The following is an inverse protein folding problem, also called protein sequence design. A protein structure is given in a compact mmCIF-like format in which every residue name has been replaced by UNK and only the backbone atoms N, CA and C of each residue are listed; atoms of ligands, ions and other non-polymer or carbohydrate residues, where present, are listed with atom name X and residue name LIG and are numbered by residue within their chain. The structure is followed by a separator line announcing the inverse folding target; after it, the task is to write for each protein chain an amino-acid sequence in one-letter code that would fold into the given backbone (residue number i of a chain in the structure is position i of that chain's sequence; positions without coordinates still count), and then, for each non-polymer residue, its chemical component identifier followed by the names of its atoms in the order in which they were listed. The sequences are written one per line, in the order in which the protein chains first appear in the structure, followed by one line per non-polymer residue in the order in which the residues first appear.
data_IF_051647393205
#
_entry.id   IF_051647393205
#
_cell.length_a   1.000
_cell.length_b   1.000
_cell.length_c   1.000
_cell.angle_alpha   90.00
_cell.angle_beta   90.00
_cell.angle_gamma   90.00
#
_symmetry.space_group_name_H-M   'P 1'
#
loop_
_entity.id
_entity.type
_entity.pdbx_description
1 polymer ?
#
# COMPACT_ATOMS: atom_id res chain seq x y z
N UNK A 1 -3.24 -15.72 -9.04
CA UNK A 1 -3.11 -14.34 -9.59
C UNK A 1 -2.93 -13.42 -8.32
N UNK A 2 -1.61 -12.75 -8.92
CA UNK A 2 -1.19 -12.04 -7.69
C UNK A 2 -1.89 -10.80 -8.06
N UNK A 3 -2.72 -10.21 -6.78
CA UNK A 3 -3.45 -8.73 -6.41
C UNK A 3 -2.23 -7.51 -6.45
N UNK A 4 -2.72 -7.59 -8.26
CA UNK A 4 -1.49 -6.26 -8.86
C UNK A 4 -2.00 -5.10 -8.29
N UNK A 5 -1.25 -4.56 -6.95
CA UNK A 5 -1.29 -3.14 -6.76
C UNK A 5 -0.14 -2.53 -6.76
N UNK A 6 -0.30 -0.96 -7.21
CA UNK A 6 0.41 0.00 -7.63
C UNK A 6 0.88 1.53 -7.24
N UNK A 7 1.80 1.69 -6.70
CA UNK A 7 2.02 3.51 -6.77
C UNK A 7 2.35 3.87 -7.49
N UNK A 8 1.93 5.09 -7.79
CA UNK A 8 1.60 6.35 -8.23
C UNK A 8 1.20 7.72 -7.66
N UNK A 9 1.83 8.74 -7.86
CA UNK A 9 2.16 9.87 -7.20
C UNK A 9 1.93 9.47 -5.59
N UNK A 10 0.49 10.09 -5.27
CA UNK A 10 0.48 9.79 -3.32
C UNK A 10 -0.96 9.27 -3.73
N UNK A 11 -0.62 7.80 -4.29
CA UNK A 11 -2.23 7.00 -4.29
C UNK A 11 -1.78 5.13 -4.71
N UNK A 12 -2.41 4.58 -3.56
CA UNK A 12 -2.23 3.38 -4.24
C UNK A 12 -3.63 2.57 -5.14
N UNK A 13 -3.52 2.31 -6.65
CA UNK A 13 -4.07 1.46 -7.12
C UNK A 13 -4.39 0.64 -7.34
N UNK A 14 -5.55 -0.27 -7.38
CA UNK A 14 -5.58 -1.78 -7.59
C UNK A 14 -6.00 -2.00 -9.08
N UNK A 15 -6.00 -2.90 -9.63
CA UNK A 15 -5.46 -3.80 -11.18
C UNK A 15 -6.77 -3.01 -12.07
N UNK A 16 -7.66 -2.01 -11.67
CA UNK A 16 -8.57 -1.21 -12.39
C UNK A 16 -7.94 -0.30 -13.06
N UNK A 17 -7.20 0.49 -12.01
CA UNK A 17 -6.72 1.78 -11.91
C UNK A 17 -7.44 2.59 -11.89
N UNK A 18 -8.20 1.91 -10.08
CA UNK A 18 -8.78 2.73 -9.33
C UNK A 18 -8.12 2.88 -8.13
N UNK A 19 -8.09 4.60 -7.81
CA UNK A 19 -7.18 4.69 -6.65
C UNK A 19 -7.86 4.18 -5.38
N UNK A 20 -7.68 3.44 -4.49
CA UNK A 20 -8.30 2.99 -3.26
C UNK A 20 -7.24 3.57 -1.49
N UNK A 21 -6.10 3.59 -1.43
CA UNK A 21 -5.56 4.60 -0.53
C UNK A 21 -5.04 5.43 -1.05
N UNK A 22 -4.79 6.84 -0.18
CA UNK A 22 -4.09 7.38 -0.57
C UNK A 22 -2.57 7.50 0.49
N UNK A 23 -1.46 8.05 0.29
CA UNK A 23 0.15 7.98 0.77
C UNK A 23 0.14 9.23 1.44
N UNK A 24 0.71 9.83 2.75
CA UNK A 24 1.12 10.84 3.00
C UNK A 24 2.52 10.67 3.73
N UNK A 25 3.64 11.28 3.44
CA UNK A 25 4.62 10.77 4.11
C UNK A 25 4.87 9.47 4.21
N UNK A 26 4.96 8.71 5.08
CA UNK A 26 5.13 7.14 4.90
C UNK A 26 3.89 6.36 5.79
N UNK A 27 2.66 7.37 5.42
CA UNK A 27 1.51 6.29 6.12
C UNK A 27 0.22 6.85 5.04
N UNK A 28 -0.34 4.69 4.84
CA UNK A 28 -1.12 4.63 3.71
C UNK A 28 -2.58 4.76 4.77
N UNK A 29 -3.68 5.68 3.66
CA UNK A 29 -4.73 5.71 4.32
C UNK A 29 -6.13 5.36 3.77
N UNK A 30 -6.77 4.98 4.15
CA UNK A 30 -8.47 4.56 3.08
C UNK A 30 -8.89 5.94 2.65
N UNK A 31 -9.26 6.29 1.30
CA UNK A 31 -10.28 6.61 0.61
C UNK A 31 -11.48 7.43 1.26
N UNK A 32 -11.57 6.28 1.67
CA UNK A 32 -13.74 6.44 2.60
C UNK A 32 -13.68 7.03 3.64
N UNK A 33 -12.68 6.69 4.63
CA UNK A 33 -13.04 6.88 5.97
C UNK A 33 -11.61 7.94 6.39
N UNK A 34 -10.43 7.73 5.66
CA UNK A 34 -9.43 8.61 5.82
C UNK A 34 -8.24 7.86 7.22
N UNK A 35 -9.02 6.57 7.70
CA UNK A 35 -8.08 5.87 8.75
C UNK A 35 -7.04 5.43 8.45
N UNK A 36 -6.11 5.34 8.90
CA UNK A 36 -4.77 5.21 9.05
C UNK A 36 -4.20 3.39 9.33
N UNK A 37 -4.16 2.61 7.88
CA UNK A 37 -3.66 1.33 7.98
C UNK A 37 -2.24 0.79 8.38
N UNK A 38 -1.69 1.74 7.57
CA UNK A 38 -0.75 0.65 7.00
C UNK A 38 0.40 2.11 7.31
N UNK A 39 1.85 1.68 7.35
CA UNK A 39 2.94 2.31 7.42
C UNK A 39 3.67 1.93 6.32
N UNK A 40 4.54 2.68 5.35
CA UNK A 40 5.60 2.64 4.86
C UNK A 40 7.31 2.64 5.65
N UNK A 41 8.18 1.53 5.07
CA UNK A 41 9.46 1.62 5.63
C UNK A 41 10.31 1.19 4.92
N UNK A 42 11.26 1.45 4.47
CA UNK A 42 12.26 1.19 3.28
C UNK A 42 10.83 0.58 2.31
N UNK A 43 11.62 -0.52 1.82
CA UNK A 43 10.88 -1.36 0.61
C UNK A 43 9.62 -1.93 0.98
N UNK A 44 8.93 -1.46 2.56
CA UNK A 44 8.04 -2.69 3.24
C UNK A 44 6.67 -2.22 3.02
N UNK A 45 5.92 -2.29 3.54
CA UNK A 45 4.05 -1.95 4.17
C UNK A 45 4.06 -2.77 5.34
N UNK A 46 3.79 -2.08 6.73
CA UNK A 46 3.35 -3.01 7.55
C UNK A 46 1.92 -2.64 8.02
N UNK A 47 1.29 -2.89 8.28
CA UNK A 47 0.30 -2.81 9.21
C UNK A 47 0.83 -2.11 10.60
N UNK A 48 -0.51 -1.31 11.18
CA UNK A 48 -0.51 -0.66 12.62
C UNK A 48 0.22 -1.51 13.13
N UNK A 49 0.01 -2.81 13.88
CA UNK A 49 0.73 -3.69 14.37
C UNK A 49 2.04 -4.08 14.20
N UNK A 50 2.66 -3.65 13.21
CA UNK A 50 4.11 -3.56 12.71
C UNK A 50 5.09 -4.76 12.04
N UNK A 51 3.51 -5.26 11.86
CA UNK A 51 4.08 -6.82 10.92
C UNK A 51 3.77 -6.39 9.28
N UNK A 52 4.93 -7.11 8.99
CA UNK A 52 5.23 -6.51 7.63
C UNK A 52 4.05 -7.39 6.81
N UNK A 53 3.07 -6.72 5.53
CA UNK A 53 2.02 -7.74 5.02
C UNK A 53 2.53 -7.49 3.65
N UNK A 54 2.93 -6.18 3.07
CA UNK A 54 4.02 -6.03 1.12
C UNK A 54 4.76 -5.41 1.14
N UNK A 55 5.72 -6.12 0.16
CA UNK A 55 6.80 -5.38 -0.42
C UNK A 55 6.64 -4.61 -1.78
N UNK A 56 7.50 -3.73 -2.30
CA UNK A 56 7.50 -2.77 -2.69
C UNK A 56 8.22 -3.08 -4.00
N UNK A 57 8.26 -2.78 -4.66
CA UNK A 57 9.24 -3.47 -5.86
C UNK A 57 9.16 -2.28 -7.04
N UNK A 58 9.81 -1.50 -7.80
CA UNK A 58 9.57 -0.56 -8.50
C UNK A 58 8.42 1.04 -8.74
N UNK A 59 7.54 0.11 -8.19
CA UNK A 59 6.12 0.81 -8.00
C UNK A 59 5.19 -0.60 -7.66
N UNK A 60 5.68 -1.48 -8.17
CA UNK A 60 4.36 -2.43 -7.31
C UNK A 60 4.15 -2.85 -5.83
N UNK A 61 3.21 -3.54 -5.73
CA UNK A 61 2.98 -4.42 -4.27
C UNK A 61 2.64 -5.30 -4.11
N UNK A 62 3.62 -6.45 -3.83
CA UNK A 62 3.62 -8.05 -3.63
C UNK A 62 3.29 -8.09 -2.31
N UNK A 63 2.22 -9.01 -1.97
CA UNK A 63 1.67 -9.85 -0.69
C UNK A 63 2.69 -10.38 -0.26
N UNK A 64 3.51 -10.26 0.90
CA UNK A 64 4.80 -10.85 1.87
C UNK A 64 4.15 -12.37 2.07
N UNK A 65 2.82 -12.81 2.21
CA UNK A 65 2.26 -14.51 2.19
C UNK A 65 2.12 -14.67 1.49
N UNK A 66 2.58 -15.88 1.65
CA UNK A 66 2.72 -17.11 0.81
C UNK A 66 1.11 -17.61 0.79
#
# INVERSE_FOLDING_TARGET
MLNKLFIKDEYIYNKENKPIYWIKENFIYKLEDGNNEYFIKENYIYNIDGECKYSIKENYIYSIKD
#
